data_IF_592498985330
#
_entry.id   IF_592498985330
#
_cell.length_a   1.000
_cell.length_b   1.000
_cell.length_c   1.000
_cell.angle_alpha   90.00
_cell.angle_beta   90.00
_cell.angle_gamma   90.00
#
_symmetry.space_group_name_H-M   'P 1'
#
loop_
_entity.id
_entity.type
_entity.pdbx_description
1 polymer ?
#
# COMPACT_ATOMS: atom_id res chain seq x y z
N UNK A 1 4.14 67.57 58.29
CA UNK A 1 5.40 66.77 59.01
C UNK A 1 5.54 65.34 58.35
N UNK A 2 6.78 65.41 57.99
CA UNK A 2 7.22 63.71 58.30
C UNK A 2 6.49 62.83 57.26
N UNK A 3 6.76 61.77 56.08
CA UNK A 3 7.81 61.27 56.05
C UNK A 3 7.40 59.80 56.75
N UNK A 4 6.70 58.61 55.82
CA UNK A 4 7.77 57.36 55.61
C UNK A 4 7.17 56.60 54.41
N UNK A 5 8.13 56.34 53.63
CA UNK A 5 8.27 55.40 52.19
C UNK A 5 9.00 54.12 52.73
N UNK A 6 8.66 52.91 52.01
CA UNK A 6 9.71 51.78 51.99
C UNK A 6 9.05 50.51 52.89
N UNK A 7 8.98 49.66 52.20
CA UNK A 7 9.69 48.62 51.15
C UNK A 7 8.32 47.01 51.10
N UNK A 8 7.82 46.74 49.51
CA UNK A 8 8.79 45.67 48.39
C UNK A 8 8.28 44.56 49.84
N UNK A 9 7.88 43.45 49.21
CA UNK A 9 8.30 42.20 48.61
C UNK A 9 7.24 41.79 47.36
N UNK A 10 7.48 41.16 46.48
CA UNK A 10 7.22 40.17 45.58
C UNK A 10 7.16 38.74 46.03
N UNK A 11 6.03 38.20 44.66
CA UNK A 11 5.90 36.71 44.71
C UNK A 11 4.56 36.14 44.92
N UNK A 12 3.71 35.65 44.24
CA UNK A 12 3.72 34.99 42.62
C UNK A 12 2.45 34.10 42.68
N UNK A 13 1.99 33.66 41.70
CA UNK A 13 0.82 32.98 41.31
C UNK A 13 -0.08 33.52 40.50
N UNK A 14 -0.98 33.83 39.48
CA UNK A 14 -0.41 32.38 38.43
C UNK A 14 0.14 32.53 37.15
N UNK A 15 0.89 32.41 36.73
CA UNK A 15 1.36 32.24 35.34
C UNK A 15 0.94 30.67 34.73
N UNK A 16 0.88 31.05 33.44
CA UNK A 16 0.96 30.16 32.47
C UNK A 16 0.09 28.81 32.12
N UNK A 17 -0.54 28.44 31.38
CA UNK A 17 -0.55 27.45 30.29
C UNK A 17 0.02 26.00 30.26
N UNK A 18 -0.97 25.33 31.40
CA UNK A 18 -0.69 23.98 31.08
C UNK A 18 -0.58 23.52 29.62
N UNK A 19 0.68 22.99 29.22
CA UNK A 19 0.97 22.14 27.88
C UNK A 19 0.30 21.11 27.57
N UNK A 20 -0.18 21.04 26.84
CA UNK A 20 -1.32 20.08 26.07
C UNK A 20 0.01 19.26 25.36
N UNK A 21 0.08 18.44 26.77
CA UNK A 21 1.25 17.07 26.34
C UNK A 21 0.31 16.30 24.75
N UNK A 22 1.10 16.54 23.86
CA UNK A 22 0.84 15.54 22.67
C UNK A 22 1.63 14.35 23.64
N UNK A 23 0.52 13.64 24.22
CA UNK A 23 0.97 12.19 24.19
C UNK A 23 0.36 10.92 23.03
N UNK A 24 1.33 11.17 22.57
CA UNK A 24 1.45 9.49 21.39
C UNK A 24 1.07 8.81 22.73
N UNK A 25 -0.46 8.23 22.32
CA UNK A 25 -0.86 7.20 23.11
C UNK A 25 0.07 5.82 22.72
N UNK A 26 0.74 5.63 23.36
CA UNK A 26 1.05 3.76 23.33
C UNK A 26 0.21 2.59 23.18
N UNK A 27 -0.51 2.04 22.49
CA UNK A 27 -1.57 1.48 22.27
C UNK A 27 -1.55 -0.19 23.63
N UNK A 28 -3.04 -0.31 24.27
CA UNK A 28 -2.43 -1.23 25.21
C UNK A 28 -2.27 -2.73 24.71
N UNK A 29 -1.81 -3.54 25.30
CA UNK A 29 -1.37 -4.80 24.69
C UNK A 29 -3.03 -5.58 24.69
N UNK A 30 -3.97 -5.27 25.23
CA UNK A 30 -5.24 -5.63 24.80
C UNK A 30 -5.93 -5.02 23.09
N UNK A 31 -5.89 -4.00 23.41
CA UNK A 31 -6.04 -3.09 22.05
C UNK A 31 -5.12 -3.33 20.90
N UNK A 32 -4.03 -3.42 21.37
CA UNK A 32 -2.96 -4.70 20.04
C UNK A 32 -3.41 -5.97 19.51
N UNK A 33 -3.83 -7.10 20.49
CA UNK A 33 -4.25 -8.30 20.50
C UNK A 33 -5.57 -8.29 19.68
N UNK A 34 -6.15 -7.43 20.14
CA UNK A 34 -8.11 -6.91 19.63
C UNK A 34 -7.67 -6.63 17.51
N UNK A 35 -6.40 -5.77 17.78
CA UNK A 35 -6.63 -5.41 16.31
C UNK A 35 -5.75 -6.48 15.42
N UNK A 36 -4.95 -7.06 15.63
CA UNK A 36 -4.48 -8.20 15.32
C UNK A 36 -5.20 -9.53 14.97
N UNK A 37 -6.79 -9.66 15.93
CA UNK A 37 -7.58 -10.67 15.71
C UNK A 37 -8.15 -10.16 14.41
N UNK A 38 -8.99 -8.48 14.57
CA UNK A 38 -9.55 -8.01 13.56
C UNK A 38 -9.23 -7.99 11.59
N UNK A 39 -7.39 -7.68 12.07
CA UNK A 39 -6.73 -7.71 10.84
C UNK A 39 -6.88 -9.53 10.34
N UNK A 40 -7.24 -9.96 11.21
CA UNK A 40 -6.60 -11.70 10.86
C UNK A 40 -8.28 -12.29 10.54
N UNK A 41 -9.13 -12.06 11.08
CA UNK A 41 -10.54 -12.10 10.54
C UNK A 41 -11.42 -11.26 9.36
N UNK A 42 -10.69 -10.18 9.41
CA UNK A 42 -10.62 -9.44 8.11
C UNK A 42 -9.73 -10.60 6.94
N UNK A 43 -8.76 -10.80 6.71
CA UNK A 43 -7.98 -11.37 6.08
C UNK A 43 -8.86 -12.23 5.44
N UNK A 44 -9.12 -13.36 6.84
CA UNK A 44 -9.71 -14.65 6.01
C UNK A 44 -10.95 -14.78 5.63
N UNK A 45 -11.36 -13.30 4.89
CA UNK A 45 -12.69 -13.12 4.64
C UNK A 45 -12.81 -12.45 3.03
N UNK A 46 -11.24 -12.02 2.84
CA UNK A 46 -11.19 -11.64 2.02
C UNK A 46 -10.04 -12.85 0.70
N UNK A 47 -10.22 -12.48 -0.54
CA UNK A 47 -10.05 -13.14 -1.70
C UNK A 47 -8.69 -13.61 -1.56
N UNK A 48 -7.98 -15.05 -2.07
CA UNK A 48 -6.32 -15.19 -1.70
C UNK A 48 -6.10 -14.85 -3.44
N UNK A 49 -5.89 -14.06 -4.21
CA UNK A 49 -5.11 -14.23 -5.45
C UNK A 49 -3.77 -14.83 -5.99
N UNK A 50 -3.64 -15.06 -4.47
CA UNK A 50 -1.83 -15.39 -4.79
C UNK A 50 -1.77 -16.71 -4.91
N UNK A 51 -0.65 -17.38 -5.36
CA UNK A 51 -0.36 -18.96 -5.66
C UNK A 51 0.54 -19.00 -5.49
N UNK A 52 1.43 -19.83 -4.98
CA UNK A 52 2.95 -19.73 -4.13
C UNK A 52 3.34 -20.96 -5.06
N UNK A 53 2.25 -21.82 -5.80
CA UNK A 53 2.31 -23.68 -6.72
C UNK A 53 2.69 -22.75 -7.95
N UNK A 54 1.87 -21.79 -8.48
CA UNK A 54 2.00 -21.02 -9.68
C UNK A 54 3.36 -21.15 -10.54
N UNK A 55 3.69 -21.19 -11.75
CA UNK A 55 4.82 -20.86 -12.36
C UNK A 55 4.60 -19.07 -12.98
N UNK A 56 5.95 -18.63 -12.14
CA UNK A 56 5.84 -17.38 -12.13
C UNK A 56 5.89 -17.05 -13.26
N UNK A 57 7.25 -17.55 -13.77
CA UNK A 57 7.81 -17.45 -15.31
C UNK A 57 6.72 -17.53 -16.35
N UNK A 58 6.32 -18.30 -16.52
CA UNK A 58 5.58 -18.66 -17.42
C UNK A 58 3.78 -18.14 -17.63
N UNK A 59 3.44 -17.86 -16.37
CA UNK A 59 2.13 -16.98 -16.05
C UNK A 59 2.33 -15.51 -16.79
N UNK A 60 3.41 -14.92 -15.95
CA UNK A 60 4.05 -13.13 -16.43
C UNK A 60 4.65 -13.65 -18.00
N UNK A 61 4.63 -14.46 -18.66
CA UNK A 61 5.08 -14.55 -20.28
C UNK A 61 3.85 -14.44 -20.63
N UNK A 62 2.57 -15.24 -20.22
CA UNK A 62 1.71 -15.32 -21.14
C UNK A 62 0.89 -13.93 -20.77
N UNK A 63 0.86 -13.01 -19.77
CA UNK A 63 0.35 -11.77 -19.17
C UNK A 63 0.81 -11.11 -20.45
N UNK A 64 2.17 -10.92 -20.76
CA UNK A 64 2.99 -10.30 -21.89
C UNK A 64 2.17 -10.44 -23.17
N UNK A 65 2.11 -11.86 -23.20
CA UNK A 65 1.72 -12.37 -24.61
C UNK A 65 0.12 -11.65 -24.96
N UNK A 66 -0.61 -11.96 -23.69
CA UNK A 66 -1.98 -11.14 -24.06
C UNK A 66 -2.39 -9.64 -24.04
N UNK A 67 -1.40 -9.06 -22.96
CA UNK A 67 -1.01 -7.57 -23.18
C UNK A 67 -0.99 -6.67 -24.43
N UNK A 68 0.37 -7.62 -25.32
CA UNK A 68 0.42 -7.38 -26.51
C UNK A 68 -0.95 -7.61 -27.45
N UNK A 69 -1.51 -8.69 -27.72
CA UNK A 69 -2.48 -9.01 -28.51
C UNK A 69 -4.01 -8.30 -27.92
N UNK A 70 -4.18 -7.37 -26.78
CA UNK A 70 -5.22 -6.67 -26.60
C UNK A 70 -4.70 -5.22 -25.97
N UNK A 71 -3.60 -4.97 -26.47
CA UNK A 71 -2.50 -3.52 -26.55
C UNK A 71 -2.58 -2.37 -25.16
N UNK A 72 -2.56 -3.69 -24.42
CA UNK A 72 -2.58 -3.48 -22.50
C UNK A 72 -1.36 -3.25 -22.41
N UNK A 73 -0.59 -2.92 -21.39
CA UNK A 73 -0.46 -2.91 -20.26
C UNK A 73 0.28 -4.11 -18.79
N UNK A 74 0.57 -4.53 -18.75
CA UNK A 74 0.67 -5.51 -17.53
C UNK A 74 1.07 -5.22 -15.79
N UNK A 75 0.29 -5.23 -15.28
CA UNK A 75 0.25 -4.26 -13.76
C UNK A 75 0.52 -6.08 -12.82
N UNK A 76 1.83 -5.59 -12.39
CA UNK A 76 2.17 -7.01 -11.65
C UNK A 76 2.17 -6.34 -9.96
N UNK A 77 0.95 -6.84 -9.34
CA UNK A 77 0.80 -7.06 -7.78
C UNK A 77 1.74 -7.36 -6.92
N UNK A 78 2.93 -7.27 -7.04
CA UNK A 78 3.74 -8.24 -6.10
C UNK A 78 3.40 -8.38 -4.69
N UNK A 79 3.43 -9.62 -3.69
CA UNK A 79 3.07 -9.67 -2.29
C UNK A 79 2.42 -10.89 -2.06
N UNK A 80 1.80 -11.16 -1.57
CA UNK A 80 1.15 -12.70 -0.94
C UNK A 80 -0.25 -12.34 -0.43
N UNK A 81 -0.61 -13.82 0.48
CA UNK A 81 -2.11 -13.85 0.77
C UNK A 81 -2.24 -14.15 2.43
N UNK A 82 -0.49 -13.36 2.53
CA UNK A 82 -0.39 -13.14 4.66
C UNK A 82 -0.47 -11.51 4.61
N UNK A 83 -0.57 -10.83 3.35
CA UNK A 83 -0.63 -9.18 4.16
C UNK A 83 -1.56 -8.85 3.56
N UNK A 84 -2.13 -8.27 4.44
CA UNK A 84 -3.51 -7.72 4.55
C UNK A 84 -3.99 -6.77 3.79
N UNK A 85 -2.85 -6.18 3.63
CA UNK A 85 -2.79 -4.98 2.43
C UNK A 85 -2.61 -5.28 1.06
N UNK A 86 -2.29 -6.01 1.03
CA UNK A 86 -2.31 -6.68 -0.81
C UNK A 86 -3.81 -7.14 -0.68
N UNK A 87 -4.33 -7.85 0.00
CA UNK A 87 -5.63 -8.47 0.12
C UNK A 87 -6.42 -7.01 -0.10
N UNK A 88 -6.42 -5.93 0.70
CA UNK A 88 -7.10 -4.81 0.83
C UNK A 88 -7.03 -4.24 -0.43
N UNK A 89 -5.85 -3.89 -1.16
CA UNK A 89 -5.46 -3.03 -2.95
C UNK A 89 -6.67 -4.19 -3.53
N UNK A 90 -6.53 -5.63 -3.90
CA UNK A 90 -6.68 -6.32 -4.51
C UNK A 90 -8.53 -6.11 -4.89
N UNK A 91 -8.98 -6.52 -3.10
CA UNK A 91 -10.35 -6.35 -3.10
C UNK A 91 -10.61 -4.95 -3.25
N UNK A 92 -10.11 -3.84 -3.18
CA UNK A 92 -10.52 -2.40 -3.41
C UNK A 92 -10.45 -2.10 -4.68
N UNK A 93 -9.74 -2.67 -5.79
CA UNK A 93 -9.87 -2.72 -7.43
C UNK A 93 -10.62 -3.67 -7.86
N UNK A 94 -11.43 -4.43 -7.35
CA UNK A 94 -12.32 -5.35 -7.68
C UNK A 94 -13.63 -5.21 -7.14
N UNK A 95 -13.80 -4.31 -6.24
CA UNK A 95 -15.48 -4.04 -5.55
C UNK A 95 -15.41 -2.46 -5.78
N UNK A 96 -14.57 -1.52 -6.30
CA UNK A 96 -14.82 -0.36 -7.20
C UNK A 96 -15.43 -0.20 -8.18
N UNK A 97 -16.57 -0.06 -9.02
CA UNK A 97 -16.42 -0.47 -10.73
C UNK A 97 -15.67 0.42 -11.37
N UNK A 98 -15.18 1.84 -10.63
CA UNK A 98 -14.67 2.66 -12.05
C UNK A 98 -13.35 2.38 -12.10
N UNK A 99 -12.62 1.58 -10.53
CA UNK A 99 -11.09 1.50 -10.52
C UNK A 99 -11.34 -0.22 -11.69
N UNK A 100 -12.13 -0.99 -11.53
CA UNK A 100 -12.25 -2.11 -12.23
C UNK A 100 -12.24 -1.96 -13.87
N UNK A 101 -13.35 -1.44 -14.03
CA UNK A 101 -13.31 -1.24 -15.22
C UNK A 101 -12.04 -0.02 -16.04
N UNK A 102 -11.33 0.47 -14.82
CA UNK A 102 -10.51 1.59 -15.42
C UNK A 102 -9.24 0.47 -15.42
N UNK A 103 -8.82 -0.90 -14.33
CA UNK A 103 -7.72 -1.63 -14.92
C UNK A 103 -8.09 -2.55 -16.37
N UNK A 104 -9.39 -3.31 -16.22
CA UNK A 104 -9.39 -4.09 -17.19
C UNK A 104 -9.66 -3.66 -18.39
N UNK A 105 -10.01 -2.47 -18.69
CA UNK A 105 -9.37 -1.81 -20.05
C UNK A 105 -8.30 -1.38 -20.56
N UNK A 106 -7.07 -1.62 -19.44
CA UNK A 106 -5.84 -0.96 -19.87
C UNK A 106 -4.64 -1.81 -19.24
N UNK A 107 -5.18 -3.15 -18.85
CA UNK A 107 -4.05 -3.79 -17.98
C UNK A 107 -4.21 -4.76 -18.22
N UNK A 108 -3.89 -6.20 -18.22
CA UNK A 108 -3.57 -7.55 -17.64
C UNK A 108 -2.90 -7.02 -16.56
N UNK A 109 -4.13 -7.72 -15.13
CA UNK A 109 -3.31 -8.13 -13.57
C UNK A 109 -2.96 -8.76 -13.11
N UNK A 110 -1.98 -9.17 -12.70
CA UNK A 110 -1.43 -10.61 -12.24
C UNK A 110 -0.75 -10.56 -10.77
N UNK A 111 -0.87 -11.14 -9.98
CA UNK A 111 -0.67 -11.10 -8.57
C UNK A 111 0.94 -12.21 -8.17
N UNK A 112 1.94 -11.83 -8.28
CA UNK A 112 3.38 -12.34 -8.45
C UNK A 112 3.87 -12.86 -6.35
N UNK A 113 3.34 -14.22 -6.59
CA UNK A 113 3.54 -14.03 -5.12
C UNK A 113 4.89 -14.43 -4.32
N UNK A 114 4.90 -13.75 -3.62
CA UNK A 114 6.26 -13.51 -2.31
C UNK A 114 6.09 -14.31 -1.29
N UNK A 115 6.18 -15.45 -0.62
CA UNK A 115 5.51 -15.90 0.70
C UNK A 115 6.90 -17.21 1.42
N UNK A 116 6.91 -17.62 2.15
CA UNK A 116 7.54 -18.62 2.75
C UNK A 116 7.67 -20.00 1.99
N UNK A 117 6.96 -19.96 1.32
CA UNK A 117 6.63 -21.31 0.33
C UNK A 117 7.28 -21.47 -0.64
N UNK A 118 6.75 -20.15 -1.23
CA UNK A 118 7.61 -19.78 -2.49
C UNK A 118 7.49 -18.30 -2.27
N UNK A 119 9.18 -18.13 -2.61
CA UNK A 119 9.67 -16.47 -2.59
C UNK A 119 9.45 -15.91 -4.40
N UNK A 120 9.96 -16.71 -5.01
CA UNK A 120 9.66 -16.74 -6.44
C UNK A 120 11.19 -15.55 -6.81
N UNK A 121 12.26 -15.81 -5.76
CA UNK A 121 13.28 -14.75 -5.27
C UNK A 121 14.04 -14.09 -6.86
N UNK A 122 14.36 -15.33 -7.87
CA UNK A 122 14.75 -15.03 -9.37
C UNK A 122 13.92 -13.99 -10.35
N UNK A 123 12.19 -13.85 -10.37
CA UNK A 123 11.93 -12.91 -10.82
C UNK A 123 11.47 -12.02 -10.34
N UNK A 124 11.80 -12.06 -8.53
CA UNK A 124 12.00 -10.69 -7.84
C UNK A 124 12.83 -10.24 -8.43
N UNK A 125 14.21 -10.90 -8.48
CA UNK A 125 15.63 -10.13 -9.02
C UNK A 125 15.82 -9.37 -10.32
N UNK A 126 14.83 -9.82 -11.32
CA UNK A 126 14.52 -9.61 -12.66
C UNK A 126 14.03 -8.14 -12.53
N UNK A 127 13.34 -8.01 -11.89
CA UNK A 127 12.55 -6.45 -11.23
C UNK A 127 13.59 -5.97 -9.86
N UNK A 128 14.72 -6.30 -9.75
CA UNK A 128 15.21 -5.04 -9.21
C UNK A 128 15.14 -5.46 -7.11
N UNK A 129 14.23 -6.47 -6.64
CA UNK A 129 13.77 -6.80 -5.94
C UNK A 129 13.16 -5.92 -4.71
N UNK A 130 11.85 -5.34 -5.68
CA UNK A 130 11.31 -3.94 -4.99
C UNK A 130 10.30 -4.05 -3.73
N UNK A 131 10.25 -5.04 -3.47
CA UNK A 131 9.70 -5.45 -2.12
C UNK A 131 10.55 -5.07 -0.93
N UNK A 132 12.20 -5.04 -1.55
CA UNK A 132 13.34 -4.67 -0.26
C UNK A 132 13.00 -3.33 0.25
N UNK A 133 12.92 -2.90 -0.56
CA UNK A 133 13.05 -1.31 -0.71
C UNK A 133 11.54 -0.33 -0.13
N UNK A 134 10.06 -1.06 -0.82
CA UNK A 134 8.74 -0.14 -0.69
C UNK A 134 8.39 -1.45 0.21
N UNK A 135 8.44 -2.55 0.89
CA UNK A 135 7.39 -3.47 1.42
C UNK A 135 6.30 -3.74 0.38
N UNK A 136 5.43 -4.60 0.71
CA UNK A 136 4.13 -5.26 0.03
C UNK A 136 3.20 -4.90 0.49
N UNK A 137 2.08 -4.59 -0.74
CA UNK A 137 1.93 -5.02 -2.09
C UNK A 137 3.14 -3.50 -2.43
N UNK A 138 3.75 -4.13 -3.34
CA UNK A 138 4.35 -2.97 -4.66
C UNK A 138 3.89 -3.80 -6.44
N UNK A 139 3.87 -2.71 -7.05
CA UNK A 139 3.14 -2.89 -8.15
C UNK A 139 4.83 -2.92 -9.41
N UNK A 140 4.77 -3.58 -10.19
CA UNK A 140 5.35 -3.74 -11.36
C UNK A 140 4.54 -2.89 -12.35
N UNK A 141 5.14 -2.27 -13.11
CA UNK A 141 4.38 -2.05 -14.81
C UNK A 141 5.60 -2.46 -15.54
N UNK A 142 4.55 -3.23 -16.38
CA UNK A 142 5.03 -3.46 -17.75
C UNK A 142 4.29 -3.23 -18.81
N UNK A 143 5.30 -2.25 -20.02
CA UNK A 143 4.68 -2.34 -21.43
C UNK A 143 4.01 -3.52 -22.31
N UNK A 144 3.24 -3.45 -22.88
CA UNK A 144 3.03 -4.45 -24.06
C UNK A 144 3.63 -5.63 -24.36
N UNK A 145 4.88 -4.84 -24.67
CA UNK A 145 6.25 -5.97 -24.77
C UNK A 145 6.96 -6.44 -23.87
N UNK A 146 6.37 -6.50 -22.43
CA UNK A 146 7.50 -6.56 -21.37
C UNK A 146 7.92 -5.90 -20.88
N UNK A 147 8.43 -4.85 -20.70
CA UNK A 147 9.87 -3.87 -20.69
C UNK A 147 9.06 -3.72 -19.46
N UNK A 148 9.67 -3.74 -18.05
CA UNK A 148 9.17 -2.68 -17.17
C UNK A 148 9.56 -1.10 -17.38
N UNK A 149 8.94 -0.70 -17.19
CA UNK A 149 8.28 0.74 -17.35
C UNK A 149 8.38 1.56 -16.20
N UNK A 150 7.93 0.94 -14.74
CA UNK A 150 7.95 2.01 -13.52
C UNK A 150 7.76 0.59 -12.27
N UNK A 151 8.02 1.14 -11.32
CA UNK A 151 7.75 0.76 -10.11
C UNK A 151 6.99 1.20 -9.14
N UNK A 152 6.46 0.98 -8.44
CA UNK A 152 4.94 1.74 -7.80
C UNK A 152 5.24 1.39 -6.23
N UNK A 153 5.65 2.04 -5.16
CA UNK A 153 5.42 2.51 -3.90
C UNK A 153 3.73 2.36 -3.76
N UNK A 154 3.32 1.17 -2.86
CA UNK A 154 1.98 1.03 -2.13
C UNK A 154 1.51 2.31 -1.04
N UNK A 155 2.44 2.70 -0.65
CA UNK A 155 2.33 3.24 0.74
C UNK A 155 1.64 4.84 0.22
N UNK A 156 2.31 5.25 -1.09
CA UNK A 156 1.65 6.54 -1.35
C UNK A 156 -0.11 6.30 -1.98
N UNK A 157 -0.56 5.34 -2.26
CA UNK A 157 -1.67 5.13 -2.63
C UNK A 157 -2.36 5.12 -1.38
N UNK A 158 -2.09 4.98 -0.22
CA UNK A 158 -3.13 4.54 0.87
C UNK A 158 -3.93 5.78 1.70
N UNK A 159 -4.51 5.36 2.35
CA UNK A 159 -5.28 5.97 3.33
C UNK A 159 -5.71 5.55 4.36
N UNK A 160 -6.02 6.00 5.79
CA UNK A 160 -6.48 5.74 7.28
C UNK A 160 -7.04 4.82 7.48
N UNK A 161 -7.77 4.09 6.89
CA UNK A 161 -8.56 2.77 6.72
C UNK A 161 -8.36 2.05 5.16
N UNK A 162 -7.69 2.31 4.60
CA UNK A 162 -7.03 1.48 3.29
C UNK A 162 -6.65 2.38 1.88
N UNK A 163 -7.27 2.29 0.74
CA UNK A 163 -6.79 3.11 -0.21
C UNK A 163 -7.38 4.61 -0.76
N UNK A 164 -6.61 5.47 -1.20
CA UNK A 164 -7.17 6.56 -1.81
C UNK A 164 -7.71 6.04 -3.18
N UNK A 165 -9.13 6.05 -3.44
CA UNK A 165 -9.47 6.33 -4.48
C UNK A 165 -9.17 7.12 -5.70
N UNK A 166 -8.89 8.43 -5.89
CA UNK A 166 -8.04 9.62 -6.65
C UNK A 166 -6.66 9.03 -7.23
N UNK A 167 -5.66 8.64 -5.96
CA UNK A 167 -4.66 8.76 -5.71
C UNK A 167 -4.33 6.92 -6.71
N UNK A 168 -5.32 6.03 -6.01
CA UNK A 168 -5.47 4.47 -7.08
C UNK A 168 -5.65 5.20 -8.75
N UNK A 169 -6.39 6.03 -8.97
CA UNK A 169 -6.89 6.33 -10.25
C UNK A 169 -5.71 7.14 -10.77
N UNK A 170 -5.21 8.06 -10.47
CA UNK A 170 -3.92 8.58 -10.42
C UNK A 170 -2.72 7.64 -11.43
N UNK A 171 -2.77 6.85 -10.35
CA UNK A 171 -1.43 5.54 -10.12
C UNK A 171 -1.94 4.65 -11.66
N UNK A 172 -3.22 4.53 -11.89
CA UNK A 172 -3.33 3.50 -13.01
C UNK A 172 -3.80 4.05 -13.90
N UNK A 173 -3.90 5.87 -14.13
CA UNK A 173 -4.23 6.87 -15.37
C UNK A 173 -2.82 6.98 -15.71
N UNK A 174 -1.95 7.20 -15.09
CA UNK A 174 -0.18 7.46 -15.68
C UNK A 174 0.48 6.30 -16.31
N UNK A 175 0.09 5.05 -16.06
CA UNK A 175 0.79 3.83 -16.58
C UNK A 175 0.03 3.14 -18.03
N UNK A 176 -1.17 3.64 -18.33
CA UNK A 176 -2.08 3.16 -19.60
C UNK A 176 -0.91 2.59 -20.38
N UNK A 177 -1.41 1.87 -21.35
CA UNK A 177 -1.11 1.97 -22.48
C UNK A 177 -0.93 3.48 -23.62
N UNK A 178 0.18 3.71 -24.33
CA UNK A 178 0.16 4.39 -25.09
C UNK A 178 -0.46 4.30 -26.35
N UNK A 179 -1.47 4.06 -26.55
CA UNK A 179 -2.32 4.15 -27.85
C UNK A 179 -1.80 4.84 -29.19
N UNK A 180 -1.25 3.52 -30.14
CA UNK A 180 -0.76 4.42 -31.49
C UNK A 180 -1.57 4.97 -32.53
#
# INVERSE_FOLDING_TARGET
MRKSVKKLLFVGGVLLFSLTNAQTTELTKEQIEAKKKAAAEEKAKLPKPYHPEANAALDIQNAIKQAKKEHKNVVIQAGGNWCIWCLRFNNYVQQTPELKQLVDNNYIYYHLNWSPENKNEKIFTNYGNPGEKFGYPVFIILDENGKQIHIQDSSVLEEVSGYNLEKVKDFFNSWKPIKS
#
